data_IF_000522949346
#
_entry.id   IF_000522949346
#
_cell.length_a   1.000
_cell.length_b   1.000
_cell.length_c   1.000
_cell.angle_alpha   90.00
_cell.angle_beta   90.00
_cell.angle_gamma   90.00
#
_symmetry.space_group_name_H-M   'P 1'
#
loop_
_entity.id
_entity.type
_entity.pdbx_description
1 polymer ?
#
# COMPACT_ATOMS: atom_id res chain seq x y z
N UNK A 1 2.28 36.35 -3.36
CA UNK A 1 3.23 34.79 -4.29
C UNK A 1 1.80 34.30 -4.01
N UNK A 2 0.83 33.62 -5.07
CA UNK A 2 0.39 32.08 -4.67
C UNK A 2 0.49 31.14 -4.55
N UNK A 3 -0.06 30.02 -3.84
CA UNK A 3 0.77 28.19 -3.42
C UNK A 3 -0.38 27.55 -3.73
N UNK A 4 -0.16 26.34 -4.58
CA UNK A 4 -1.01 25.36 -4.35
C UNK A 4 -0.16 23.72 -4.25
N UNK A 5 -0.80 23.02 -3.33
CA UNK A 5 -0.22 21.71 -2.97
C UNK A 5 -0.62 20.64 -4.06
N UNK A 6 0.38 19.86 -4.50
CA UNK A 6 -0.48 18.71 -5.38
C UNK A 6 -0.30 17.33 -4.85
N UNK A 7 -0.68 16.63 -4.28
CA UNK A 7 -0.57 15.08 -3.88
C UNK A 7 -0.64 14.63 -4.83
N UNK A 8 -0.32 13.32 -5.93
CA UNK A 8 0.54 12.90 -7.22
C UNK A 8 0.94 11.56 -6.56
N UNK A 9 -0.42 10.60 -7.31
CA UNK A 9 -0.25 9.08 -7.69
C UNK A 9 0.17 9.05 -8.86
N UNK A 10 0.26 7.63 -9.33
CA UNK A 10 0.61 7.40 -11.18
C UNK A 10 2.67 6.44 -10.89
N UNK A 11 3.07 6.64 -9.61
CA UNK A 11 4.66 6.61 -9.99
C UNK A 11 5.78 6.49 -10.86
N UNK A 12 6.27 5.80 -11.33
CA UNK A 12 6.88 5.97 -12.61
C UNK A 12 6.12 5.50 -14.09
N UNK A 13 5.24 4.84 -13.80
CA UNK A 13 4.29 4.51 -14.86
C UNK A 13 3.24 6.55 -15.23
N UNK A 14 3.13 7.16 -14.40
CA UNK A 14 2.92 8.38 -14.70
C UNK A 14 3.30 9.45 -15.83
N UNK A 15 4.25 9.43 -16.28
CA UNK A 15 4.80 10.15 -17.29
C UNK A 15 4.03 9.24 -18.80
N UNK A 16 3.82 8.14 -18.96
CA UNK A 16 3.07 7.51 -20.30
C UNK A 16 1.46 7.43 -19.85
N UNK A 17 1.04 7.00 -18.87
CA UNK A 17 -0.43 6.46 -17.91
C UNK A 17 -1.28 8.11 -17.93
N UNK A 18 -0.23 9.36 -17.41
CA UNK A 18 -0.83 10.13 -17.01
C UNK A 18 -0.94 10.46 -15.73
N UNK A 19 -0.88 11.27 -14.73
CA UNK A 19 -1.02 11.32 -12.96
C UNK A 19 -2.35 11.56 -12.51
N UNK A 20 -2.47 10.59 -11.64
CA UNK A 20 -3.64 10.96 -10.65
C UNK A 20 -3.28 12.40 -9.65
N UNK A 21 -3.87 13.89 -10.27
CA UNK A 21 -3.50 14.80 -9.05
C UNK A 21 -4.52 15.13 -8.29
N UNK A 22 -4.44 15.56 -6.44
CA UNK A 22 -5.44 15.89 -5.63
C UNK A 22 -4.56 17.32 -5.48
N UNK A 23 -5.36 18.53 -5.86
CA UNK A 23 -5.03 19.30 -5.82
C UNK A 23 -5.64 20.44 -4.62
N UNK A 24 -4.86 20.91 -3.84
CA UNK A 24 -5.24 21.95 -2.50
C UNK A 24 -4.45 22.95 -2.77
N UNK A 25 -4.91 24.20 -2.55
CA UNK A 25 -5.28 25.88 -2.88
C UNK A 25 -6.15 26.29 -2.70
N UNK A 26 -6.00 27.81 -2.76
CA UNK A 26 -6.82 28.78 -3.31
C UNK A 26 -7.94 28.40 -4.69
N UNK A 27 -9.11 28.44 -4.48
CA UNK A 27 -9.47 27.47 -5.93
C UNK A 27 -9.60 28.27 -7.14
N UNK A 28 -9.67 29.73 -7.21
CA UNK A 28 -9.32 30.99 -8.12
C UNK A 28 -8.04 30.16 -9.07
N UNK A 29 -6.76 29.79 -7.72
CA UNK A 29 -5.46 29.95 -8.18
C UNK A 29 -5.43 28.34 -8.80
N UNK A 30 -5.78 27.42 -8.50
CA UNK A 30 -6.06 26.09 -8.99
C UNK A 30 -6.74 25.87 -10.61
N UNK A 31 -7.85 27.02 -10.39
CA UNK A 31 -8.76 26.68 -12.19
C UNK A 31 -7.56 27.77 -13.30
N UNK A 32 -6.53 28.61 -12.48
CA UNK A 32 -5.65 29.26 -13.56
C UNK A 32 -4.41 28.51 -13.66
N UNK A 33 -4.76 27.34 -12.95
CA UNK A 33 -3.36 26.66 -13.29
C UNK A 33 -4.10 25.16 -14.09
N UNK A 34 -5.26 25.09 -14.09
CA UNK A 34 -5.77 24.10 -14.97
C UNK A 34 -5.09 23.70 -16.11
N UNK A 35 -4.82 23.97 -17.27
CA UNK A 35 -3.88 23.43 -18.24
C UNK A 35 -2.79 22.88 -18.18
N UNK A 36 -2.31 22.63 -16.89
CA UNK A 36 -0.85 22.31 -16.13
C UNK A 36 -1.46 21.02 -16.10
N UNK A 37 -2.08 20.74 -15.01
CA UNK A 37 -2.92 19.77 -14.48
C UNK A 37 -3.67 18.82 -15.14
N UNK A 38 -4.45 19.85 -16.85
CA UNK A 38 -5.36 18.64 -17.80
C UNK A 38 -4.02 17.90 -18.71
N UNK A 39 -2.81 18.41 -18.61
CA UNK A 39 -1.90 18.08 -19.44
C UNK A 39 -1.02 16.66 -18.66
N UNK A 40 -1.13 16.67 -16.97
CA UNK A 40 -0.07 16.14 -16.60
C UNK A 40 -1.29 14.88 -16.28
N UNK A 41 -2.64 15.21 -16.27
CA UNK A 41 -3.31 13.94 -15.97
C UNK A 41 -3.66 13.19 -17.01
N UNK A 42 -4.35 11.85 -17.11
CA UNK A 42 -4.60 10.78 -18.42
C UNK A 42 -5.97 11.52 -19.11
N UNK A 43 -6.50 12.82 -18.91
CA UNK A 43 -7.51 13.32 -19.69
C UNK A 43 -7.86 15.00 -19.36
N UNK A 44 -8.40 15.26 -19.60
CA UNK A 44 -8.32 17.15 -19.45
C UNK A 44 -9.79 16.86 -18.69
N UNK A 45 -10.28 15.65 -18.58
CA UNK A 45 -11.52 15.74 -17.50
C UNK A 45 -11.62 14.57 -16.38
N UNK A 46 -10.52 14.10 -16.51
CA UNK A 46 -10.34 13.04 -15.29
C UNK A 46 -8.83 12.91 -14.75
N UNK A 47 -8.47 11.91 -13.53
CA UNK A 47 -7.80 12.12 -12.97
C UNK A 47 -6.92 13.07 -12.30
N UNK A 48 -7.88 14.31 -12.19
CA UNK A 48 -7.52 15.47 -11.64
C UNK A 48 -8.35 16.05 -10.69
N UNK A 49 -8.53 16.82 -9.96
CA UNK A 49 -9.08 17.93 -9.14
C UNK A 49 -8.92 18.69 -8.10
N UNK A 50 -10.03 19.62 -7.56
CA UNK A 50 -9.60 20.28 -6.20
C UNK A 50 -10.08 19.75 -5.60
N UNK A 51 -9.41 19.44 -4.18
CA UNK A 51 -9.22 18.69 -3.23
C UNK A 51 -9.73 19.43 -1.77
N UNK A 52 -9.36 20.56 -1.81
CA UNK A 52 -9.79 21.60 -0.53
C UNK A 52 -8.68 23.17 -0.66
N UNK A 53 -8.80 22.97 1.00
CA UNK A 53 -7.82 24.11 0.73
C UNK A 53 -6.08 23.95 0.87
N UNK A 54 -4.86 24.79 1.34
CA UNK A 54 -3.69 25.00 1.34
C UNK A 54 -3.86 23.34 2.15
N UNK A 55 -2.60 22.54 2.08
CA UNK A 55 -2.22 21.12 2.46
C UNK A 55 -3.51 20.05 1.97
N UNK A 56 -4.39 20.37 1.49
CA UNK A 56 -5.46 18.86 1.63
C UNK A 56 -5.07 18.14 -0.08
N UNK A 57 -4.16 18.50 -0.78
CA UNK A 57 -3.77 17.96 -1.61
C UNK A 57 -3.33 16.36 -1.37
N UNK A 58 -1.85 17.17 -0.32
CA UNK A 58 -1.04 16.16 0.38
C UNK A 58 -1.40 15.15 1.66
N UNK A 59 -2.36 15.50 1.73
CA UNK A 59 -3.54 15.24 3.14
C UNK A 59 -4.42 14.04 2.76
N UNK A 60 -5.14 14.32 1.74
CA UNK A 60 -5.64 13.05 0.46
C UNK A 60 -4.73 11.83 0.21
N UNK A 61 -3.63 12.74 -0.76
CA UNK A 61 -2.52 11.94 -0.82
C UNK A 61 -1.83 11.06 0.22
N UNK A 62 -1.48 11.36 1.24
CA UNK A 62 -1.48 10.62 2.31
C UNK A 62 -2.56 9.59 3.10
N UNK A 63 -3.61 9.78 3.34
CA UNK A 63 -4.71 8.59 3.24
C UNK A 63 -4.68 7.92 1.96
N UNK A 64 -4.42 8.24 0.65
CA UNK A 64 -4.92 7.64 -0.37
C UNK A 64 -3.48 6.45 -0.43
N UNK A 65 -2.31 6.77 0.49
CA UNK A 65 -1.51 5.81 0.14
C UNK A 65 -1.73 5.19 1.76
N UNK A 66 -2.26 5.05 2.53
CA UNK A 66 -2.90 4.63 4.05
C UNK A 66 -3.70 3.10 3.41
N UNK A 67 -4.58 3.62 2.51
CA UNK A 67 -5.17 3.06 1.89
C UNK A 67 -4.67 1.70 0.74
N UNK A 68 -3.37 2.16 0.23
CA UNK A 68 -3.13 1.83 -0.67
C UNK A 68 -2.18 0.25 0.47
N UNK A 69 -1.56 0.62 1.14
CA UNK A 69 -0.85 -0.29 2.15
C UNK A 69 -1.55 -1.51 2.67
N UNK A 70 -3.01 -0.92 2.86
CA UNK A 70 -4.10 -1.69 3.32
C UNK A 70 -4.29 -3.00 2.00
N UNK A 71 -4.64 -2.32 0.76
CA UNK A 71 -4.87 -3.24 -0.16
C UNK A 71 -3.79 -3.97 -0.46
N UNK A 72 -2.21 -3.73 -0.33
CA UNK A 72 -1.38 -4.73 -0.86
C UNK A 72 -0.91 -5.44 0.53
N UNK A 73 -1.82 -5.51 1.76
CA UNK A 73 -0.77 -6.40 2.70
C UNK A 73 -2.38 -7.65 2.18
N UNK A 74 -3.46 -6.83 2.09
CA UNK A 74 -4.86 -8.19 1.70
C UNK A 74 -4.12 -8.86 0.73
N UNK A 75 -3.99 -8.40 -0.77
CA UNK A 75 -3.50 -9.20 -1.60
C UNK A 75 -2.07 -9.84 -1.39
N UNK A 76 -1.23 -9.35 -0.54
CA UNK A 76 -0.06 -10.40 -0.48
C UNK A 76 -0.67 -11.62 0.55
N UNK A 77 -1.58 -11.43 1.50
CA UNK A 77 -2.49 -12.55 2.29
C UNK A 77 -3.26 -13.65 1.62
N UNK A 78 -3.87 -12.85 0.74
CA UNK A 78 -4.14 -13.80 0.14
C UNK A 78 -3.99 -14.77 -1.02
N UNK A 79 -2.91 -14.18 -1.35
CA UNK A 79 -1.70 -15.23 -2.28
C UNK A 79 -0.99 -15.83 -1.91
N UNK A 80 -0.57 -15.55 -0.43
CA UNK A 80 0.06 -16.42 0.26
C UNK A 80 -0.63 -17.48 1.06
N UNK A 81 -1.96 -17.64 1.41
CA UNK A 81 -3.31 -18.51 1.64
C UNK A 81 -3.04 -19.36 0.70
N UNK A 82 -3.05 -18.76 -0.39
CA UNK A 82 -3.97 -19.78 -1.32
C UNK A 82 -2.20 -20.58 -2.05
N UNK A 83 -0.99 -20.35 -1.79
CA UNK A 83 0.52 -20.40 -2.07
C UNK A 83 0.38 -21.54 -1.30
N UNK A 84 0.24 -21.28 -0.13
CA UNK A 84 0.26 -22.61 0.97
C UNK A 84 -0.74 -23.63 0.58
N UNK A 85 -1.59 -23.72 0.09
CA UNK A 85 -2.91 -24.92 0.15
C UNK A 85 -2.07 -25.42 -1.08
N UNK A 86 -0.80 -26.53 -1.07
CA UNK A 86 -0.20 -27.47 -1.77
C UNK A 86 -1.05 -28.37 -2.80
N UNK A 87 -2.37 -28.75 -2.44
CA UNK A 87 -2.73 -29.94 -2.93
C UNK A 87 -3.66 -29.47 -3.71
N UNK A 88 -3.66 -28.36 -4.17
CA UNK A 88 -4.18 -27.86 -5.32
C UNK A 88 -3.73 -27.27 -6.62
N UNK A 89 -2.36 -27.16 -6.07
CA UNK A 89 -1.93 -26.67 -7.39
C UNK A 89 -1.55 -25.43 -7.97
N UNK A 90 -2.11 -24.85 -7.04
CA UNK A 90 -3.10 -23.51 -7.79
C UNK A 90 -1.68 -22.66 -8.64
N UNK A 91 -1.97 -22.20 -9.92
CA UNK A 91 -1.18 -21.01 -10.36
C UNK A 91 -1.88 -19.80 -10.02
N UNK A 92 -0.95 -18.76 -9.73
CA UNK A 92 -1.38 -18.14 -9.09
C UNK A 92 -1.27 -16.57 -9.87
N UNK A 93 -0.47 -17.03 -11.01
CA UNK A 93 -0.43 -16.08 -12.27
C UNK A 93 -1.30 -15.85 -13.19
N UNK A 94 -2.02 -17.53 -13.36
CA UNK A 94 -3.17 -17.47 -14.02
C UNK A 94 -4.32 -17.02 -13.15
N UNK A 95 -4.01 -17.17 -11.61
CA UNK A 95 -5.34 -16.77 -10.89
C UNK A 95 -5.91 -14.82 -10.90
N UNK A 96 -4.32 -14.04 -10.73
CA UNK A 96 -4.34 -12.82 -10.86
C UNK A 96 -4.95 -12.29 -12.22
N UNK A 97 -4.67 -12.75 -13.39
CA UNK A 97 -5.48 -12.61 -14.50
C UNK A 97 -6.24 -12.92 -15.04
N UNK A 98 -7.28 -14.15 -14.17
CA UNK A 98 -8.26 -14.16 -14.01
C UNK A 98 -9.31 -13.00 -13.81
N UNK A 99 -8.70 -12.27 -12.22
CA UNK A 99 -9.13 -11.33 -11.69
C UNK A 99 -9.07 -10.25 -11.95
N UNK A 100 -8.49 -9.88 -13.35
CA UNK A 100 -8.60 -8.48 -13.77
C UNK A 100 -9.77 -8.17 -14.75
N UNK A 101 -10.47 -9.05 -14.79
CA UNK A 101 -11.53 -9.22 -15.61
C UNK A 101 -12.81 -9.59 -14.65
N UNK A 102 -13.78 -8.62 -14.60
CA UNK A 102 -15.16 -9.01 -14.20
C UNK A 102 -14.85 -9.45 -12.79
N UNK A 103 -13.82 -9.19 -11.92
CA UNK A 103 -13.70 -9.48 -10.71
C UNK A 103 -13.86 -8.02 -9.69
N UNK A 104 -14.51 -8.09 -8.59
CA UNK A 104 -14.57 -6.95 -7.97
C UNK A 104 -14.01 -6.21 -6.91
N UNK A 105 -12.29 -7.09 -7.19
CA UNK A 105 -10.69 -6.91 -6.30
C UNK A 105 -10.09 -6.41 -7.59
N UNK A 106 -10.44 -6.24 -9.03
CA UNK A 106 -9.54 -6.10 -9.92
C UNK A 106 -9.40 -4.16 -9.71
N UNK A 107 -8.10 -4.05 -9.57
CA UNK A 107 -7.47 -2.58 -9.72
C UNK A 107 -6.21 -2.46 -9.90
N UNK A 108 -5.54 -1.37 -10.38
CA UNK A 108 -3.82 -1.54 -10.96
C UNK A 108 -2.93 -2.32 -9.91
N UNK A 109 -3.02 -2.43 -8.98
CA UNK A 109 -2.54 -3.10 -8.03
C UNK A 109 -2.22 -4.21 -8.20
N UNK A 110 -3.41 -5.18 -8.68
CA UNK A 110 -3.12 -6.49 -9.01
C UNK A 110 -2.84 -6.29 -10.67
N UNK A 111 -2.92 -5.60 -11.43
CA UNK A 111 -2.50 -5.74 -13.17
C UNK A 111 -0.61 -5.70 -12.47
N UNK A 112 -0.39 -5.25 -11.50
CA UNK A 112 1.04 -5.17 -11.27
C UNK A 112 1.69 -6.56 -9.94
N UNK A 113 0.86 -6.87 -9.39
CA UNK A 113 0.56 -8.25 -8.93
C UNK A 113 1.08 -9.36 -10.00
N UNK A 114 0.19 -9.25 -11.20
CA UNK A 114 -0.25 -10.24 -12.32
C UNK A 114 0.95 -10.12 -12.62
N UNK A 115 1.75 -9.19 -13.12
CA UNK A 115 3.09 -8.96 -14.13
C UNK A 115 4.09 -9.46 -13.18
N UNK A 116 4.02 -9.10 -11.98
CA UNK A 116 5.13 -9.68 -10.66
C UNK A 116 5.02 -11.37 -10.99
N UNK A 117 4.00 -12.17 -10.80
CA UNK A 117 3.61 -13.21 -10.80
C UNK A 117 4.47 -13.57 -12.12
N UNK A 118 4.07 -13.09 -13.31
CA UNK A 118 4.50 -13.83 -14.54
C UNK A 118 6.03 -13.63 -15.02
N UNK A 119 6.55 -13.12 -14.30
CA UNK A 119 8.05 -12.75 -14.24
C UNK A 119 8.91 -13.76 -13.41
N UNK A 120 8.29 -13.77 -12.26
CA UNK A 120 8.41 -15.04 -10.91
C UNK A 120 7.43 -15.38 -10.29
N UNK A 121 7.06 -16.38 -10.30
CA UNK A 121 5.88 -17.43 -9.84
C UNK A 121 5.76 -17.63 -8.55
N UNK A 122 7.41 -17.75 -7.79
CA UNK A 122 7.69 -17.87 -6.41
C UNK A 122 8.33 -16.79 -5.86
N UNK A 123 8.69 -15.76 -6.37
CA UNK A 123 9.05 -14.57 -5.93
C UNK A 123 10.53 -14.54 -5.43
N UNK A 124 11.30 -15.59 -5.80
CA UNK A 124 12.86 -16.48 -5.03
C UNK A 124 13.80 -15.20 -5.00
N UNK A 125 13.80 -14.68 -5.95
CA UNK A 125 15.02 -13.58 -6.06
C UNK A 125 14.73 -12.08 -5.08
N UNK A 126 13.46 -12.13 -4.76
CA UNK A 126 12.90 -10.76 -3.63
C UNK A 126 13.02 -11.31 -2.22
N UNK A 127 14.00 -10.70 -1.17
CA UNK A 127 13.82 -11.06 0.03
C UNK A 127 12.71 -10.31 0.73
N UNK A 128 12.47 -10.92 1.67
CA UNK A 128 11.06 -10.27 2.60
C UNK A 128 11.01 -9.18 3.26
N UNK A 129 11.28 -8.24 2.87
CA UNK A 129 12.06 -6.88 3.13
C UNK A 129 11.20 -5.79 3.09
N UNK A 130 10.42 -4.89 3.46
CA UNK A 130 9.61 -4.19 2.97
C UNK A 130 9.45 -2.76 3.43
N UNK A 131 10.30 -1.87 3.05
CA UNK A 131 10.55 -0.15 3.13
C UNK A 131 8.65 0.26 3.33
N UNK A 132 8.82 0.94 4.62
CA UNK A 132 7.41 2.64 4.37
C UNK A 132 8.29 3.75 3.92
N UNK A 133 7.46 4.52 3.52
CA UNK A 133 8.11 6.16 2.80
C UNK A 133 7.08 7.18 3.71
N UNK A 134 6.98 6.71 4.89
CA UNK A 134 6.34 7.78 6.08
C UNK A 134 4.73 7.79 5.67
N UNK A 135 4.33 7.55 4.67
CA UNK A 135 2.81 8.16 4.54
C UNK A 135 1.65 7.09 5.36
N UNK A 136 2.17 6.01 5.05
CA UNK A 136 1.48 4.80 5.70
C UNK A 136 1.56 5.35 7.41
N UNK A 137 2.40 5.82 8.13
CA UNK A 137 3.01 6.52 9.25
C UNK A 137 2.09 7.12 9.28
N UNK A 138 1.73 8.61 8.67
CA UNK A 138 0.69 9.35 9.22
C UNK A 138 -0.24 9.37 8.64
N UNK A 139 -0.94 8.81 8.16
CA UNK A 139 -2.11 8.20 8.05
C UNK A 139 -2.32 7.73 9.58
N UNK A 140 -1.72 6.75 9.82
CA UNK A 140 -1.69 6.10 11.26
C UNK A 140 -2.03 6.96 12.38
N UNK A 141 -0.78 8.24 12.40
CA UNK A 141 -1.06 8.95 13.21
C UNK A 141 -2.15 10.20 13.13
N UNK A 142 -2.83 10.52 12.38
CA UNK A 142 -4.06 11.06 11.90
C UNK A 142 -5.26 9.91 12.02
N UNK A 143 -5.33 9.21 12.03
CA UNK A 143 -6.59 8.37 12.70
C UNK A 143 -6.59 8.48 13.94
N UNK A 144 -5.23 8.62 14.50
CA UNK A 144 -5.37 8.48 16.52
C UNK A 144 -5.51 10.13 16.96
N UNK A 145 -5.36 11.13 16.51
CA UNK A 145 -5.71 12.16 16.61
C UNK A 145 -7.05 12.84 16.14
N UNK A 146 -7.43 12.35 15.37
CA UNK A 146 -8.85 12.77 14.64
C UNK A 146 -10.01 11.71 15.65
N UNK A 147 -9.20 10.70 16.08
CA UNK A 147 -10.03 8.86 17.20
C UNK A 147 -10.39 8.44 15.84
N UNK A 148 -10.00 8.22 15.30
CA UNK A 148 -10.72 7.44 13.84
C UNK A 148 -9.92 5.62 13.73
N UNK A 149 -11.29 4.75 13.62
CA UNK A 149 -10.66 3.87 14.09
C UNK A 149 -9.70 3.62 12.86
N UNK A 150 -8.68 2.73 12.24
CA UNK A 150 -8.27 2.36 11.29
C UNK A 150 -6.99 1.18 11.42
N UNK A 151 -7.90 -0.19 11.77
CA UNK A 151 -7.04 -1.16 12.31
C UNK A 151 -6.21 -1.62 10.72
N UNK A 152 -7.13 -2.13 9.76
CA UNK A 152 -6.48 -2.28 8.75
C UNK A 152 -5.05 -1.54 8.51
N UNK A 153 -4.96 -0.62 8.31
CA UNK A 153 -3.84 0.81 7.56
C UNK A 153 -3.08 0.40 8.95
N UNK A 154 -2.89 0.31 10.30
CA UNK A 154 -2.39 0.28 11.13
C UNK A 154 -1.43 -1.57 11.18
N UNK A 155 -2.53 -1.95 10.72
CA UNK A 155 -1.69 -3.48 10.69
C UNK A 155 -0.73 -4.16 9.61
N UNK A 156 -0.71 -3.48 8.53
CA UNK A 156 -0.26 -3.26 6.92
C UNK A 156 0.93 -2.51 7.42
N UNK A 157 1.01 -1.44 8.07
CA UNK A 157 2.31 -0.76 8.42
C UNK A 157 2.90 -1.53 9.51
N UNK A 158 2.59 -2.43 10.16
CA UNK A 158 2.82 -3.13 11.40
C UNK A 158 3.91 -4.20 10.87
N UNK A 159 2.39 -5.34 9.89
CA UNK A 159 3.59 -6.43 9.33
C UNK A 159 4.77 -5.50 7.98
N UNK A 160 4.87 -4.64 7.95
CA UNK A 160 6.04 -3.85 7.18
C UNK A 160 7.29 -3.54 8.28
N UNK A 161 6.73 -3.68 9.19
CA UNK A 161 7.89 -3.16 10.52
C UNK A 161 8.29 -4.65 10.91
N UNK A 162 7.84 -5.54 10.96
CA UNK A 162 7.74 -7.22 10.97
C UNK A 162 8.48 -7.70 10.61
N UNK A 163 8.79 -7.32 8.92
CA UNK A 163 9.23 -7.68 7.98
C UNK A 163 10.68 -7.52 7.90
N UNK A 164 11.38 -6.48 8.65
CA UNK A 164 12.48 -5.85 9.02
C UNK A 164 13.13 -6.04 10.70
N UNK A 165 12.18 -6.80 11.19
CA UNK A 165 12.93 -7.08 12.66
C UNK A 165 13.73 -8.81 12.40
N UNK A 166 14.94 -8.37 12.03
CA UNK A 166 15.73 -9.76 12.05
C UNK A 166 16.08 -10.49 13.65
N UNK A 167 15.80 -9.73 14.44
CA UNK A 167 15.97 -10.11 15.93
C UNK A 167 14.82 -11.01 16.33
N UNK A 168 13.52 -10.39 15.92
CA UNK A 168 12.23 -10.79 16.56
C UNK A 168 12.26 -11.28 18.09
N UNK A 169 12.54 -10.25 18.26
CA UNK A 169 12.67 -10.09 20.31
C UNK A 169 11.45 -10.35 21.02
N UNK A 170 9.94 -10.40 20.34
CA UNK A 170 8.92 -10.22 20.33
C UNK A 170 8.68 -11.73 20.46
N UNK A 171 8.97 -12.76 19.52
CA UNK A 171 8.43 -13.94 19.63
C UNK A 171 9.80 -14.44 20.57
N UNK A 172 11.09 -13.93 20.73
CA UNK A 172 11.80 -14.81 21.71
C UNK A 172 11.10 -14.94 23.22
N UNK A 173 10.48 -12.99 23.46
CA UNK A 173 10.21 -13.03 24.88
C UNK A 173 8.54 -13.71 24.99
N UNK A 174 7.77 -14.08 24.17
CA UNK A 174 6.78 -15.03 24.20
C UNK A 174 7.13 -16.46 24.44
N UNK A 175 8.34 -16.75 23.64
CA UNK A 175 8.71 -17.96 23.95
C UNK A 175 9.19 -18.58 25.84
N UNK A 176 9.93 -17.74 25.86
CA UNK A 176 10.63 -17.62 27.10
C UNK A 176 9.10 -17.35 28.13
N UNK A 177 8.51 -16.53 27.54
CA UNK A 177 6.86 -16.75 28.83
C UNK A 177 6.36 -17.63 29.18
N UNK A 178 6.14 -18.42 27.92
CA UNK A 178 5.32 -19.92 27.69
C UNK A 178 6.56 -20.87 28.19
N UNK A 179 7.45 -20.79 28.63
CA UNK A 179 8.72 -21.40 29.24
C UNK A 179 8.71 -21.56 30.63
N UNK A 180 8.87 -20.13 31.23
CA UNK A 180 8.29 -20.15 32.06
C UNK A 180 7.07 -20.38 33.44
N UNK A 181 6.59 -19.90 32.59
CA UNK A 181 4.78 -20.64 33.39
C UNK A 181 4.05 -21.63 33.17
N UNK A 182 4.52 -22.53 31.93
CA UNK A 182 4.31 -23.25 31.92
C UNK A 182 5.25 -24.75 31.29
N UNK A 183 6.38 -24.68 31.65
CA UNK A 183 7.58 -25.38 31.10
C UNK A 183 7.48 -25.87 29.64
N UNK A 184 6.55 -24.82 29.06
CA UNK A 184 6.43 -25.47 27.50
C UNK A 184 7.78 -25.12 26.86
N UNK A 185 8.32 -26.40 25.93
CA UNK A 185 9.77 -26.62 25.26
C UNK A 185 10.23 -25.37 24.47
N UNK A 186 11.48 -25.03 24.81
CA UNK A 186 11.97 -23.82 23.74
C UNK A 186 12.77 -24.17 22.85
N UNK A 187 12.89 -23.81 21.73
CA UNK A 187 13.63 -24.29 20.20
C UNK A 187 14.91 -23.19 20.72
N UNK A 188 16.03 -24.07 20.87
CA UNK A 188 17.48 -22.99 20.92
C UNK A 188 18.18 -22.68 19.89
N UNK A 189 18.28 -21.09 19.56
CA UNK A 189 19.61 -20.70 18.47
C UNK A 189 20.51 -22.03 18.94
N UNK A 190 21.04 -22.71 17.48
CA UNK A 190 22.41 -23.40 17.43
C UNK A 190 23.82 -22.38 17.14
#
# INVERSE_FOLDING_TARGET
>A
IEFVDCGTSGGVWGITEGYSLMIGGKREVVEKMRPIFETLAPGADKGWGYVGPHGAGHYVKMIHNGIEYGMMQAFAEGFSIMKAKKEFGLDLSQISHIWQHGSVVRSWLLDLAARALEQDKDLADIKPWVADSGEGRWTVFESIDLNVPAPIITLSLQTRFASRDEENFTARMLAALRNQFGGHAVQKSE
#
